data_IF_455828694040
#
_entry.id   IF_455828694040
#
_cell.length_a   1.000
_cell.length_b   1.000
_cell.length_c   1.000
_cell.angle_alpha   90.00
_cell.angle_beta   90.00
_cell.angle_gamma   90.00
#
_symmetry.space_group_name_H-M   'P 1'
#
loop_
_entity.id
_entity.type
_entity.pdbx_description
1 polymer ?
#
# COMPACT_ATOMS: atom_id res chain seq x y z
N UNK A 1 -4.06 -39.19 5.08
CA UNK A 1 -4.33 -37.44 5.33
C UNK A 1 -3.05 -36.94 4.91
N UNK A 2 -1.85 -37.46 4.94
CA UNK A 2 -0.77 -36.32 4.21
C UNK A 2 -0.83 -36.10 3.11
N UNK A 3 -0.51 -37.66 2.30
CA UNK A 3 -1.11 -37.13 0.37
C UNK A 3 -2.00 -36.50 -0.31
N UNK A 4 -3.29 -36.06 0.94
CA UNK A 4 -4.11 -35.37 0.68
C UNK A 4 -3.33 -33.66 0.89
N UNK A 5 -2.87 -33.37 1.77
CA UNK A 5 -2.14 -31.97 2.61
C UNK A 5 -0.83 -32.04 1.37
N UNK A 6 -0.57 -32.97 0.83
CA UNK A 6 0.76 -32.83 -0.18
C UNK A 6 -0.05 -32.17 -1.71
N UNK A 7 -0.85 -32.75 -1.67
CA UNK A 7 -1.81 -32.56 -3.25
C UNK A 7 -2.35 -30.50 -3.35
N UNK A 8 -2.72 -30.34 -1.95
CA UNK A 8 -3.45 -29.10 -1.41
C UNK A 8 -2.95 -28.26 -1.57
N UNK A 9 -1.48 -28.70 -0.78
CA UNK A 9 -0.38 -27.78 -1.16
C UNK A 9 0.28 -27.44 -2.75
N UNK A 10 0.60 -28.67 -3.29
CA UNK A 10 0.99 -28.63 -4.63
C UNK A 10 -0.06 -27.61 -5.21
N UNK A 11 -1.18 -27.87 -5.48
CA UNK A 11 -2.03 -27.29 -6.63
C UNK A 11 -2.19 -25.74 -5.89
N UNK A 12 -2.16 -25.31 -4.95
CA UNK A 12 -2.11 -24.09 -4.10
C UNK A 12 -0.98 -23.17 -4.96
N UNK A 13 0.05 -23.72 -4.46
CA UNK A 13 1.41 -23.39 -4.89
C UNK A 13 1.59 -23.20 -6.44
N UNK A 14 1.15 -23.60 -7.24
CA UNK A 14 1.11 -23.63 -8.81
C UNK A 14 0.04 -22.84 -9.39
N UNK A 15 -1.69 -22.91 -8.91
CA UNK A 15 -2.66 -22.32 -8.88
C UNK A 15 -2.39 -20.69 -8.43
N UNK A 16 -1.98 -20.08 -7.09
CA UNK A 16 -1.63 -19.15 -6.93
C UNK A 16 -0.55 -18.07 -7.82
N UNK A 17 0.42 -18.65 -8.55
CA UNK A 17 0.87 -17.86 -9.83
C UNK A 17 0.15 -17.07 -11.09
N UNK A 18 -0.96 -18.08 -11.14
CA UNK A 18 -1.80 -17.64 -12.22
C UNK A 18 -3.17 -17.00 -11.88
N UNK A 19 -3.60 -16.70 -10.33
CA UNK A 19 -4.17 -15.71 -10.01
C UNK A 19 -3.59 -14.18 -9.91
N UNK A 20 -2.09 -14.75 -9.68
CA UNK A 20 -1.10 -13.23 -10.49
C UNK A 20 -1.16 -12.96 -11.34
N UNK A 21 -0.68 -13.64 -11.79
CA UNK A 21 -0.79 -13.74 -13.81
C UNK A 21 -2.33 -12.75 -13.75
N UNK A 22 -3.36 -13.12 -13.96
CA UNK A 22 -4.83 -12.44 -13.76
C UNK A 22 -4.97 -11.22 -13.28
N UNK A 23 -4.05 -10.72 -12.11
CA UNK A 23 -4.39 -9.79 -11.77
C UNK A 23 -5.43 -10.26 -10.54
N UNK A 24 -5.91 -11.12 -9.99
CA UNK A 24 -6.65 -11.56 -9.04
C UNK A 24 -6.19 -11.90 -7.60
N UNK A 25 -5.20 -10.62 -7.12
CA UNK A 25 -4.39 -10.60 -6.26
C UNK A 25 -5.40 -10.42 -4.90
N UNK A 26 -6.51 -10.54 -4.54
CA UNK A 26 -7.40 -10.95 -3.32
C UNK A 26 -7.77 -12.45 -3.16
N UNK A 27 -7.92 -13.07 -4.49
CA UNK A 27 -7.78 -14.38 -4.06
C UNK A 27 -6.71 -15.19 -4.19
N UNK A 28 -5.69 -14.75 -4.79
CA UNK A 28 -4.34 -15.40 -4.38
C UNK A 28 -3.83 -15.06 -2.80
N UNK A 29 -4.22 -13.80 -2.28
CA UNK A 29 -4.58 -13.90 -0.91
C UNK A 29 -4.98 -14.68 -0.06
N UNK A 30 -6.40 -15.29 -0.22
CA UNK A 30 -7.16 -15.91 0.43
C UNK A 30 -6.49 -17.75 0.18
N UNK A 31 -5.71 -17.78 -1.06
CA UNK A 31 -5.24 -19.17 -1.54
C UNK A 31 -3.80 -19.37 -0.77
N UNK A 32 -3.65 -18.00 -0.88
CA UNK A 32 -2.20 -18.43 0.09
C UNK A 32 -1.90 -18.45 1.64
N UNK A 33 -3.50 -17.67 2.71
CA UNK A 33 -3.61 -18.02 3.40
C UNK A 33 -4.30 -19.44 4.01
N UNK A 34 -4.87 -20.22 2.84
CA UNK A 34 -5.19 -21.56 2.60
C UNK A 34 -3.87 -22.67 2.63
N UNK A 35 -3.07 -22.42 2.13
CA UNK A 35 -1.98 -22.96 2.05
C UNK A 35 -1.14 -22.98 3.06
N UNK A 36 -0.79 -21.55 3.90
CA UNK A 36 -0.22 -21.49 5.34
C UNK A 36 -0.77 -22.69 6.15
N UNK A 37 -1.84 -22.34 6.52
CA UNK A 37 -3.12 -23.69 7.25
C UNK A 37 -2.30 -24.58 7.08
N UNK A 38 -2.49 -25.26 5.97
CA UNK A 38 -2.20 -26.46 5.40
C UNK A 38 -0.76 -26.86 5.72
N UNK A 39 0.06 -25.70 5.14
CA UNK A 39 1.68 -26.11 5.32
C UNK A 39 2.08 -26.23 7.12
N UNK A 40 1.48 -25.32 7.90
CA UNK A 40 1.49 -25.54 9.29
C UNK A 40 1.31 -26.85 9.85
N UNK A 41 0.18 -27.47 8.80
CA UNK A 41 -0.23 -28.95 9.33
C UNK A 41 0.31 -29.69 9.00
N UNK A 42 0.80 -29.69 7.38
CA UNK A 42 2.15 -30.77 7.43
C UNK A 42 3.40 -30.95 7.74
N UNK A 43 3.81 -29.26 8.19
CA UNK A 43 4.74 -29.16 9.41
C UNK A 43 4.70 -29.69 10.76
N UNK A 44 3.21 -29.78 11.36
CA UNK A 44 3.32 -30.43 12.47
C UNK A 44 3.21 -32.02 12.02
N UNK A 45 3.20 -32.61 11.16
CA UNK A 45 3.59 -34.28 10.90
C UNK A 45 5.40 -34.69 10.81
N UNK A 46 5.70 -33.60 10.00
CA UNK A 46 7.25 -33.76 9.48
C UNK A 46 8.19 -33.84 10.68
N UNK A 47 7.74 -33.61 12.05
CA UNK A 47 8.48 -33.60 13.49
C UNK A 47 8.47 -35.39 13.54
N UNK A 48 7.26 -35.49 13.16
CA UNK A 48 7.37 -37.22 13.55
C UNK A 48 7.90 -38.13 11.99
N UNK A 49 7.87 -37.41 10.96
CA UNK A 49 8.49 -37.99 9.71
C UNK A 49 9.12 -37.77 9.06
N UNK A 50 10.32 -37.86 9.35
CA UNK A 50 11.86 -37.74 8.75
C UNK A 50 11.59 -37.67 7.09
N UNK A 51 11.15 -38.14 6.81
CA UNK A 51 10.96 -39.05 5.65
C UNK A 51 10.54 -37.89 4.40
N UNK A 52 9.58 -36.86 4.96
CA UNK A 52 8.77 -35.88 4.47
C UNK A 52 9.56 -34.44 4.59
N UNK A 53 10.84 -34.38 5.78
CA UNK A 53 11.11 -33.17 5.49
C UNK A 53 11.93 -32.33 4.63
N UNK A 54 12.43 -33.03 3.57
CA UNK A 54 12.89 -32.15 2.44
C UNK A 54 11.66 -31.57 1.49
N UNK A 55 10.77 -32.39 1.61
CA UNK A 55 10.05 -31.77 0.74
C UNK A 55 9.07 -30.77 1.94
N UNK A 56 8.98 -30.75 3.05
CA UNK A 56 8.09 -29.84 3.84
C UNK A 56 9.43 -28.15 3.60
N UNK A 57 11.02 -28.94 3.49
CA UNK A 57 11.64 -27.32 3.53
C UNK A 57 11.35 -26.69 1.74
N UNK A 58 11.01 -27.70 0.76
CA UNK A 58 10.79 -27.17 -0.32
C UNK A 58 8.95 -26.21 -0.31
N UNK A 59 8.17 -27.13 0.27
CA UNK A 59 7.20 -26.20 0.33
C UNK A 59 7.33 -25.23 1.44
N UNK A 60 7.89 -24.59 2.24
CA UNK A 60 8.41 -23.68 2.80
C UNK A 60 9.01 -22.44 2.22
N UNK A 61 10.13 -22.87 1.24
CA UNK A 61 10.58 -22.01 0.33
C UNK A 61 10.02 -21.65 -0.56
N UNK A 62 8.76 -22.25 -1.24
CA UNK A 62 7.76 -21.61 -2.44
C UNK A 62 6.85 -20.94 -1.91
N UNK A 63 6.52 -21.42 -0.76
CA UNK A 63 5.35 -20.43 0.34
C UNK A 63 6.02 -19.57 0.62
N UNK A 64 7.42 -19.12 0.90
CA UNK A 64 8.26 -17.64 1.22
C UNK A 64 8.24 -17.39 0.16
N UNK A 65 8.50 -17.45 -1.19
CA UNK A 65 8.86 -17.03 -2.47
C UNK A 65 7.38 -16.27 -2.71
N UNK A 66 6.01 -17.03 -2.98
CA UNK A 66 4.96 -16.50 -2.94
C UNK A 66 4.14 -14.98 -2.03
N UNK A 67 4.96 -15.58 -1.21
CA UNK A 67 4.64 -14.83 0.23
C UNK A 67 5.44 -13.11 0.00
N UNK A 68 6.21 -13.34 -0.65
CA UNK A 68 7.23 -12.23 -0.55
C UNK A 68 6.92 -11.30 -1.53
N UNK A 69 6.59 -12.17 -3.24
CA UNK A 69 5.88 -11.75 -4.08
C UNK A 69 4.50 -10.98 -4.74
N UNK A 70 3.70 -11.77 -2.94
CA UNK A 70 2.09 -11.21 -3.16
C UNK A 70 2.43 -9.80 -2.45
N UNK A 71 2.97 -9.58 -1.43
CA UNK A 71 3.23 -8.79 -0.50
C UNK A 71 3.97 -7.52 -1.01
N UNK A 72 4.93 -7.48 -2.12
CA UNK A 72 5.26 -6.36 -3.16
C UNK A 72 3.52 -6.02 -3.58
N UNK A 73 3.30 -7.14 -4.17
CA UNK A 73 1.87 -6.73 -5.23
C UNK A 73 1.00 -6.00 -4.55
N UNK A 74 0.64 -6.70 -3.51
CA UNK A 74 -0.41 -6.09 -2.38
C UNK A 74 0.08 -4.53 -1.83
N UNK A 75 1.18 -4.33 -1.65
CA UNK A 75 1.53 -3.13 -0.94
C UNK A 75 1.63 -1.86 -1.93
N UNK A 76 2.28 -2.32 -3.17
CA UNK A 76 1.77 -1.22 -4.30
C UNK A 76 0.26 -1.04 -4.49
N UNK A 77 -0.63 -2.06 -4.48
CA UNK A 77 -1.97 -1.94 -5.10
C UNK A 77 -2.56 -0.89 -3.69
N UNK A 78 -2.28 -1.52 -2.29
CA UNK A 78 -2.73 0.07 -1.43
C UNK A 78 -2.24 0.68 -1.11
N UNK A 79 -1.04 1.55 -2.05
CA UNK A 79 -0.91 2.89 -1.99
C UNK A 79 -1.35 3.07 -3.35
N UNK A 80 -1.60 2.85 -4.38
CA UNK A 80 -2.59 3.25 -5.44
C UNK A 80 -3.96 3.64 -5.22
N UNK A 81 -4.36 2.66 -4.02
CA UNK A 81 -5.86 2.72 -3.07
C UNK A 81 -6.02 3.93 -2.43
N UNK A 82 -4.83 3.85 -1.64
CA UNK A 82 -4.50 5.09 -0.80
C UNK A 82 -4.25 6.82 -1.62
N UNK A 83 -3.63 6.60 -2.48
CA UNK A 83 -3.40 7.81 -3.40
C UNK A 83 -5.24 8.01 -3.67
N UNK A 84 -5.97 7.25 -4.44
CA UNK A 84 -7.21 7.40 -4.64
C UNK A 84 -8.16 7.53 -3.43
N UNK A 85 -8.04 7.20 -2.12
CA UNK A 85 -8.51 7.78 -0.88
C UNK A 85 -8.75 9.15 -0.46
N UNK A 86 -7.53 9.70 -0.62
CA UNK A 86 -6.99 10.84 -0.36
C UNK A 86 -7.64 11.77 -1.81
N UNK A 87 -7.63 11.42 -2.52
CA UNK A 87 -8.31 12.21 -3.80
C UNK A 87 -9.59 12.54 -3.31
N UNK A 88 -10.60 10.86 -3.02
CA UNK A 88 -11.46 11.19 -2.56
C UNK A 88 -12.05 12.02 -1.29
N UNK A 89 -11.20 12.40 -0.54
CA UNK A 89 -11.31 13.18 1.18
C UNK A 89 -11.91 12.00 1.59
N UNK A 90 -11.09 10.39 2.09
CA UNK A 90 -11.80 9.71 2.95
C UNK A 90 -10.44 9.52 3.93
N UNK A 91 -10.95 9.69 4.77
CA UNK A 91 -9.97 9.81 5.90
C UNK A 91 -10.17 8.62 6.42
N UNK A 92 -11.21 7.65 6.31
CA UNK A 92 -10.73 6.55 7.44
C UNK A 92 -10.23 5.64 6.35
N UNK A 93 -10.51 5.40 5.08
CA UNK A 93 -10.17 4.74 3.45
C UNK A 93 -8.57 4.84 3.92
N UNK A 94 -7.93 6.27 4.06
CA UNK A 94 -6.81 6.29 4.14
C UNK A 94 -6.07 5.40 5.05
N UNK A 95 -6.55 6.00 6.30
CA UNK A 95 -5.95 5.58 7.80
C UNK A 95 -5.91 3.96 7.89
N UNK A 96 -7.04 3.40 7.26
CA UNK A 96 -6.89 1.69 7.32
C UNK A 96 -5.55 1.35 6.16
N UNK A 97 -6.11 1.92 4.79
CA UNK A 97 -4.87 1.80 3.96
C UNK A 97 -3.20 1.67 4.27
N UNK A 98 -3.14 2.85 5.41
CA UNK A 98 -1.50 3.29 5.85
C UNK A 98 -1.46 1.95 7.26
N UNK A 99 -2.41 1.58 7.96
CA UNK A 99 -1.68 0.85 8.49
C UNK A 99 -1.97 -0.87 7.89
N UNK A 100 -2.20 -1.00 6.63
CA UNK A 100 -2.41 -2.36 5.79
C UNK A 100 -0.86 -2.19 5.44
N UNK A 101 -0.49 -1.08 5.22
CA UNK A 101 0.77 -0.90 4.00
C UNK A 101 2.14 -0.85 5.09
N UNK A 102 1.87 -0.15 6.60
CA UNK A 102 3.10 -0.40 7.39
C UNK A 102 3.01 -1.74 7.84
N UNK A 103 1.95 -2.60 7.96
CA UNK A 103 1.93 -3.88 8.95
C UNK A 103 3.08 -4.84 7.47
N UNK A 104 2.37 -4.49 6.44
CA UNK A 104 3.06 -5.10 5.32
C UNK A 104 4.80 -4.98 4.90
N UNK A 105 5.11 -3.35 4.66
CA UNK A 105 6.41 -3.29 5.21
C UNK A 105 7.47 -4.00 5.78
N UNK A 106 6.72 -3.27 7.17
CA UNK A 106 7.09 -4.14 8.19
C UNK A 106 7.40 -5.84 8.29
N UNK A 107 6.54 -6.59 7.44
CA UNK A 107 6.63 -7.96 7.70
C UNK A 107 7.74 -8.01 6.49
N UNK A 108 7.63 -7.38 5.45
CA UNK A 108 8.89 -7.68 3.98
C UNK A 108 10.24 -7.94 5.05
N UNK A 109 10.13 -6.01 5.69
CA UNK A 109 11.60 -6.09 5.91
C UNK A 109 12.02 -7.10 7.34
N UNK A 110 11.16 -7.54 8.28
CA UNK A 110 11.72 -8.47 9.27
C UNK A 110 12.03 -9.76 8.46
N UNK A 111 11.27 -10.22 7.70
CA UNK A 111 11.28 -11.60 6.69
C UNK A 111 12.82 -11.55 6.36
N UNK A 112 13.17 -10.42 5.11
CA UNK A 112 14.37 -10.24 4.94
C UNK A 112 15.49 -10.14 5.87
N UNK A 113 15.62 -9.69 6.86
CA UNK A 113 16.82 -9.52 8.27
C UNK A 113 16.72 -11.61 8.47
N UNK A 114 15.80 -12.29 8.86
CA UNK A 114 15.84 -13.23 9.11
C UNK A 114 16.41 -14.22 8.02
N UNK A 115 15.92 -13.60 6.54
CA UNK A 115 17.05 -14.13 5.43
C UNK A 115 18.35 -14.13 5.73
N UNK A 116 18.74 -13.19 5.56
CA UNK A 116 19.80 -11.99 5.95
C UNK A 116 20.85 -13.33 6.95
N UNK A 117 19.96 -13.09 8.13
CA UNK A 117 20.78 -14.09 9.12
C UNK A 117 20.94 -15.87 9.04
N UNK A 118 20.14 -16.01 8.41
CA UNK A 118 20.37 -17.39 7.72
C UNK A 118 20.64 -17.79 6.84
N UNK A 119 21.97 -16.82 5.70
CA UNK A 119 22.48 -16.51 4.67
C UNK A 119 21.91 -17.24 3.74
N UNK A 120 20.42 -16.80 3.60
CA UNK A 120 19.25 -16.72 2.63
C UNK A 120 19.16 -15.61 1.74
N UNK A 121 19.92 -14.95 2.24
CA UNK A 121 19.67 -13.42 1.37
C UNK A 121 19.78 -13.12 -0.11
N UNK A 122 20.02 -14.01 -1.03
CA UNK A 122 20.59 -14.45 -2.08
C UNK A 122 19.59 -15.64 -2.82
N UNK A 123 18.67 -16.06 -1.94
CA UNK A 123 17.29 -16.84 -2.44
C UNK A 123 16.50 -16.40 -3.50
N UNK A 124 15.95 -17.15 -4.19
CA UNK A 124 15.18 -16.46 -4.79
C UNK A 124 13.97 -15.68 -5.04
N UNK A 125 13.09 -15.97 -3.42
CA UNK A 125 12.84 -14.93 -2.77
C UNK A 125 13.12 -13.24 -2.47
N UNK A 126 14.43 -13.33 -2.30
CA UNK A 126 14.81 -12.15 -1.80
C UNK A 126 15.87 -11.50 -2.52
N UNK A 127 16.54 -11.84 -3.56
CA UNK A 127 17.42 -12.05 -4.83
C UNK A 127 17.48 -9.70 -5.35
N UNK A 128 16.53 -9.88 -5.47
CA UNK A 128 15.85 -8.50 -5.73
C UNK A 128 15.83 -7.21 -4.60
N UNK A 129 15.49 -7.83 -3.30
CA UNK A 129 14.62 -7.32 -2.22
C UNK A 129 15.62 -5.65 -1.90
N UNK A 130 16.98 -5.94 -2.11
CA UNK A 130 17.61 -4.99 -1.80
C UNK A 130 17.95 -3.73 -2.80
N UNK A 131 17.11 -4.13 -4.16
CA UNK A 131 16.69 -2.88 -5.33
C UNK A 131 14.86 -2.27 -5.28
N UNK A 132 14.07 -3.84 -4.97
CA UNK A 132 12.49 -3.43 -5.35
C UNK A 132 12.49 -3.05 -4.10
N UNK A 133 12.74 -3.37 -2.89
CA UNK A 133 12.34 -2.62 -1.29
C UNK A 133 12.55 -1.34 -1.04
N UNK A 134 13.81 -0.86 -1.36
CA UNK A 134 13.87 1.28 -1.62
C UNK A 134 12.91 1.47 -2.32
N UNK A 135 12.45 0.99 -3.66
CA UNK A 135 11.93 1.71 -4.23
C UNK A 135 10.67 1.69 -3.85
N UNK A 136 10.07 0.92 -3.67
CA UNK A 136 8.63 0.87 -2.84
C UNK A 136 8.95 1.52 -1.72
N UNK A 137 9.47 1.96 -1.01
CA UNK A 137 10.04 2.78 0.34
C UNK A 137 9.57 4.24 -0.29
N UNK A 138 10.12 4.62 -1.67
CA UNK A 138 10.71 5.58 -2.45
C UNK A 138 8.52 6.31 -2.68
N UNK A 139 7.88 5.09 -3.36
CA UNK A 139 7.06 5.24 -4.20
C UNK A 139 6.08 5.97 -2.99
N UNK A 140 6.20 4.85 -1.55
CA UNK A 140 5.05 5.24 -0.39
C UNK A 140 5.80 6.78 -0.01
N UNK A 141 6.62 6.93 0.01
CA UNK A 141 6.97 8.88 0.51
C UNK A 141 6.23 9.34 -0.59
N UNK A 142 6.79 9.24 -1.95
CA UNK A 142 6.42 9.74 -2.93
C UNK A 142 4.59 10.40 -3.23
N UNK A 143 4.06 9.22 -3.12
CA UNK A 143 2.47 9.37 -2.53
C UNK A 143 2.37 10.15 -0.74
N UNK A 144 3.13 9.96 -0.24
CA UNK A 144 2.37 10.99 1.28
C UNK A 144 2.63 12.29 1.20
N UNK A 145 3.81 12.67 0.20
CA UNK A 145 4.22 14.14 -0.28
C UNK A 145 3.12 14.41 -0.98
N UNK A 146 2.48 13.68 -1.92
CA UNK A 146 1.08 14.09 -2.65
C UNK A 146 0.16 14.12 -1.80
N UNK A 147 0.10 13.58 -0.58
CA UNK A 147 -1.37 13.56 -0.12
C UNK A 147 -1.51 14.93 0.74
N UNK A 148 -0.30 15.31 1.18
CA UNK A 148 -0.05 16.40 1.96
C UNK A 148 -0.18 17.59 1.22
N UNK A 149 0.16 17.46 -0.39
CA UNK A 149 -0.14 18.92 -1.15
C UNK A 149 -1.62 19.01 -1.49
N UNK A 150 -2.49 17.72 -1.69
CA UNK A 150 -3.99 17.63 -1.71
C UNK A 150 -4.38 18.32 -1.19
N UNK A 151 -4.21 17.87 0.53
CA UNK A 151 -4.72 18.65 1.47
C UNK A 151 -4.64 19.73 1.81
N UNK A 152 -3.56 20.22 1.67
CA UNK A 152 -2.89 21.73 1.86
C UNK A 152 -3.94 22.26 0.82
N UNK A 153 -3.97 22.11 -0.85
CA UNK A 153 -4.71 22.56 -1.58
C UNK A 153 -6.25 22.30 -1.35
N UNK A 154 -6.98 21.54 -0.82
CA UNK A 154 -8.18 21.38 -0.21
C UNK A 154 -8.29 22.74 0.88
N UNK A 155 -7.21 22.86 1.98
CA UNK A 155 -7.53 23.89 2.64
C UNK A 155 -7.37 25.49 2.06
N UNK A 156 -6.97 25.38 1.28
CA UNK A 156 -6.46 26.59 0.88
C UNK A 156 -7.77 27.20 -0.31
N UNK A 157 -8.46 26.12 -0.97
CA UNK A 157 -9.99 26.27 -1.71
C UNK A 157 -10.67 26.35 -0.63
N UNK A 158 -10.78 25.86 0.40
CA UNK A 158 -11.79 26.44 1.55
C UNK A 158 -11.81 27.70 2.59
N UNK A 159 -10.08 27.75 2.58
CA UNK A 159 -10.38 29.04 2.78
C UNK A 159 -10.36 30.00 1.81
N UNK A 160 -10.02 30.35 0.95
CA UNK A 160 -11.02 31.12 -0.46
C UNK A 160 -12.27 30.83 -0.97
N UNK A 161 -13.01 29.99 -0.39
CA UNK A 161 -14.41 30.31 -0.57
C UNK A 161 -14.57 30.94 0.57
N UNK A 162 -14.14 30.47 2.18
CA UNK A 162 -14.66 31.16 3.09
C UNK A 162 -14.63 32.91 3.27
N UNK A 163 -13.34 32.94 2.68
CA UNK A 163 -13.48 34.91 2.25
C UNK A 163 -14.47 35.36 1.46
N UNK A 164 -14.72 34.47 0.36
CA UNK A 164 -15.67 34.85 -0.61
C UNK A 164 -17.29 34.98 0.27
N UNK A 165 -17.38 33.94 1.11
CA UNK A 165 -18.70 33.96 2.18
C UNK A 165 -18.75 34.98 3.03
N UNK A 166 -17.74 35.32 3.38
CA UNK A 166 -17.45 36.56 4.40
C UNK A 166 -17.84 37.40 4.21
N UNK A 167 -17.12 37.90 2.56
CA UNK A 167 -17.80 39.13 1.61
C UNK A 167 -19.11 39.38 1.66
N UNK A 168 -20.06 38.29 1.03
CA UNK A 168 -21.28 37.94 1.10
C UNK A 168 -22.21 37.83 2.31
N UNK A 169 -21.68 37.51 3.48
CA UNK A 169 -22.06 38.03 4.75
C UNK A 169 -22.32 39.20 5.63
N UNK A 170 -21.17 40.07 5.01
CA UNK A 170 -21.52 41.49 5.28
C UNK A 170 -22.30 42.44 4.65
N UNK A 171 -23.26 42.11 4.39
CA UNK A 171 -24.24 43.40 3.32
C UNK A 171 -23.46 44.09 3.96
N UNK A 172 -22.59 44.98 2.68
CA UNK A 172 -22.16 46.75 2.86
C UNK A 172 -23.72 47.53 3.53
N UNK A 173 -23.38 47.52 4.36
CA UNK A 173 -24.51 48.42 5.73
C UNK A 173 -23.34 49.75 5.42
N UNK A 174 -24.37 50.47 4.25
CA UNK A 174 -24.04 51.84 3.96
C UNK A 174 -24.09 52.91 5.17
N UNK A 175 -22.87 53.17 5.01
CA UNK A 175 -22.48 55.19 5.71
C UNK A 175 -21.41 54.55 6.35
N UNK A 176 -20.28 55.35 6.41
CA UNK A 176 -19.06 55.90 6.24
C UNK A 176 -17.98 56.19 5.80
N UNK A 177 -17.79 57.40 4.93
CA UNK A 177 -17.11 57.65 3.79
C UNK A 177 -15.34 57.69 4.70
N UNK A 178 -14.85 56.89 4.09
CA UNK A 178 -12.90 57.10 4.83
C UNK A 178 -12.35 56.33 3.34
N UNK A 179 -12.11 56.81 2.46
CA UNK A 179 -11.32 56.36 1.27
C UNK A 179 -9.95 55.95 1.78
N UNK A 180 -9.64 54.52 1.23
CA UNK A 180 -8.50 54.37 1.01
C UNK A 180 -8.25 53.14 -0.24
N UNK A 181 -7.11 53.22 -0.73
CA UNK A 181 -6.46 53.06 -2.12
C UNK A 181 -6.82 51.60 -2.41
N UNK A 182 -7.43 51.65 -3.71
CA UNK A 182 -6.93 50.69 -4.64
C UNK A 182 -5.75 50.02 -4.70
N UNK A 183 -5.17 49.29 -4.54
CA UNK A 183 -4.00 48.33 -4.76
C UNK A 183 -4.78 47.17 -5.56
N UNK A 184 -4.71 47.11 -6.56
CA UNK A 184 -4.63 45.83 -7.51
C UNK A 184 -4.01 44.61 -6.85
N UNK A 185 -5.06 43.76 -6.50
CA UNK A 185 -4.40 42.33 -6.42
C UNK A 185 -5.17 41.62 -7.35
N UNK A 186 -5.00 41.87 -8.79
CA UNK A 186 -6.36 41.36 -9.55
C UNK A 186 -5.27 41.15 -10.70
N UNK A 187 -4.53 40.01 -11.12
CA UNK A 187 -4.09 39.24 -12.00
C UNK A 187 -3.17 37.83 -12.42
N UNK A 188 -2.46 37.81 -10.67
CA UNK A 188 -1.78 36.88 -10.59
C UNK A 188 -2.71 35.35 -10.35
N UNK A 189 -3.70 35.75 -9.47
CA UNK A 189 -4.63 34.76 -8.91
C UNK A 189 -5.11 33.50 -9.92
N UNK A 190 -4.93 33.46 -10.71
CA UNK A 190 -6.15 32.80 -11.99
C UNK A 190 -4.51 31.73 -12.25
N UNK A 191 -3.66 31.82 -12.43
CA UNK A 191 -2.60 31.05 -12.75
C UNK A 191 -1.99 29.82 -11.73
N UNK A 192 -2.31 30.26 -10.18
CA UNK A 192 -2.29 29.10 -9.09
C UNK A 192 -3.12 28.67 -8.77
N UNK A 193 -4.75 28.72 -9.21
CA UNK A 193 -5.76 27.85 -9.59
C UNK A 193 -5.27 26.61 -10.72
N UNK A 194 -4.44 26.54 -11.66
CA UNK A 194 -4.15 25.69 -12.06
C UNK A 194 -3.26 24.75 -11.75
N UNK A 195 -2.36 25.17 -11.00
CA UNK A 195 -1.04 24.27 -10.30
C UNK A 195 -1.99 22.98 -9.30
N UNK A 196 -3.39 23.23 -8.98
CA UNK A 196 -3.71 22.32 -8.38
C UNK A 196 -4.95 21.21 -9.62
N UNK A 197 -4.35 20.83 -10.64
CA UNK A 197 -5.06 20.04 -11.83
C UNK A 197 -3.99 19.08 -11.82
N UNK A 198 -4.30 17.87 -10.64
CA UNK A 198 -3.49 16.66 -10.51
C UNK A 198 -4.18 15.61 -10.80
#
# INVERSE_FOLDING_TARGET
MIDKLIKELNNSFVGIPYLLDDGRIEEAEKELAEAAKNLQEFMGYTVFLTNYEKLAQSFLERFVEISMTLAFLSTYRWIDAYNNAVVNNDPVQEADLLQKIDHKVTFMREAYLEALNDGRGQTAPFIDFGTDFPRLLMYLQQSAEKANLHKMCNNFKNAMNFQDQLFSFFPSSRNSSLAYPQQMLGTDLEKESEACQF
#
